data_IF_068997972580
#
_entry.id   IF_068997972580
#
_cell.length_a   1.000
_cell.length_b   1.000
_cell.length_c   1.000
_cell.angle_alpha   90.00
_cell.angle_beta   90.00
_cell.angle_gamma   90.00
#
_symmetry.space_group_name_H-M   'P 1'
#
loop_
_entity.id
_entity.type
_entity.pdbx_description
1 polymer ?
#
# COMPACT_ATOMS: atom_id res chain seq x y z
N UNK A 1 -26.21 10.83 13.45
CA UNK A 1 -24.98 11.18 12.23
C UNK A 1 -23.83 10.43 12.85
N UNK A 2 -23.39 9.36 11.88
CA UNK A 2 -22.16 8.60 12.56
C UNK A 2 -21.21 9.71 11.45
N UNK A 3 -20.61 10.30 12.41
CA UNK A 3 -19.53 11.03 11.77
C UNK A 3 -18.41 10.22 11.71
N UNK A 4 -18.03 10.04 10.35
CA UNK A 4 -16.81 9.35 9.60
C UNK A 4 -15.60 9.88 10.05
N UNK A 5 -15.29 9.13 11.53
CA UNK A 5 -13.35 9.60 11.90
C UNK A 5 -12.93 9.34 10.32
N UNK A 6 -12.53 10.40 9.62
CA UNK A 6 -11.56 10.68 8.44
C UNK A 6 -10.00 10.08 8.98
N UNK A 7 -10.58 8.46 8.21
CA UNK A 7 -9.07 7.43 8.56
C UNK A 7 -7.91 7.99 8.13
N UNK A 8 -7.16 8.59 8.87
CA UNK A 8 -6.06 9.40 8.31
C UNK A 8 -4.80 7.73 8.14
N UNK A 9 -4.34 7.48 6.28
CA UNK A 9 -3.82 6.42 5.48
C UNK A 9 -2.71 6.71 5.77
N UNK A 10 -1.71 6.80 6.62
CA UNK A 10 -0.04 7.15 7.25
C UNK A 10 0.38 5.32 6.05
N UNK A 11 1.74 5.65 5.22
CA UNK A 11 2.55 4.94 5.07
C UNK A 11 3.71 4.53 5.27
N UNK A 12 4.47 3.62 5.54
CA UNK A 12 5.89 3.54 5.95
C UNK A 12 6.61 3.40 4.63
N UNK A 13 7.58 4.55 4.47
CA UNK A 13 8.68 4.77 3.47
C UNK A 13 9.31 3.70 3.83
N UNK A 14 9.65 2.98 2.51
CA UNK A 14 10.83 1.96 2.84
C UNK A 14 11.94 1.97 1.22
N UNK A 15 13.13 1.35 1.42
CA UNK A 15 13.80 1.75 0.07
C UNK A 15 13.32 0.00 -0.76
N UNK A 16 13.36 -0.15 -1.74
CA UNK A 16 13.46 -1.01 -2.80
C UNK A 16 13.79 -2.39 -2.50
N UNK A 17 14.77 -2.44 -1.40
CA UNK A 17 15.49 -3.43 -0.95
C UNK A 17 15.33 -4.12 0.19
N UNK A 18 13.82 -3.21 1.23
CA UNK A 18 13.38 -3.42 2.43
C UNK A 18 12.55 -5.25 2.11
N UNK A 19 12.26 -5.54 3.19
CA UNK A 19 11.93 -7.27 3.16
C UNK A 19 11.13 -7.20 4.41
N UNK A 20 10.19 -7.43 4.65
CA UNK A 20 9.32 -7.42 5.56
C UNK A 20 9.75 -8.67 6.49
N UNK A 21 9.45 -9.06 7.85
CA UNK A 21 10.13 -9.81 8.64
C UNK A 21 8.45 -11.16 8.70
N UNK A 22 8.09 -11.62 9.20
CA UNK A 22 7.34 -12.86 9.19
C UNK A 22 5.88 -12.27 10.02
N UNK A 23 6.45 -11.51 11.18
CA UNK A 23 5.55 -10.73 11.99
C UNK A 23 4.84 -9.35 11.39
N UNK A 24 5.08 -8.60 10.11
CA UNK A 24 4.45 -7.93 9.50
C UNK A 24 3.88 -8.20 8.34
N UNK A 25 3.21 -9.77 8.07
CA UNK A 25 2.51 -9.84 7.28
C UNK A 25 0.96 -10.39 8.12
N UNK A 26 -0.11 -9.80 7.24
CA UNK A 26 -0.21 -9.35 6.25
C UNK A 26 -0.16 -7.83 6.18
N UNK A 27 0.36 -7.26 5.13
CA UNK A 27 0.50 -5.99 4.61
C UNK A 27 0.09 -5.20 3.24
N UNK A 28 -0.33 -4.14 2.99
CA UNK A 28 -0.28 -3.90 1.83
C UNK A 28 1.43 -2.88 1.46
N UNK A 29 1.13 -2.96 -0.09
CA UNK A 29 2.66 -2.63 -0.54
C UNK A 29 1.85 -1.48 -2.04
N UNK A 30 2.52 -0.34 -1.50
CA UNK A 30 2.48 0.25 -2.31
C UNK A 30 4.04 1.12 -3.62
N UNK A 31 4.29 0.20 -4.75
CA UNK A 31 5.52 -0.06 -5.71
C UNK A 31 5.51 1.07 -6.42
N UNK A 32 6.20 1.99 -6.87
CA UNK A 32 6.42 2.75 -8.16
C UNK A 32 6.95 2.46 -8.77
N UNK A 33 6.68 2.71 -10.48
CA UNK A 33 7.12 1.80 -11.62
C UNK A 33 8.46 3.04 -11.95
N UNK A 34 9.65 2.07 -11.71
CA UNK A 34 11.09 3.02 -11.83
C UNK A 34 10.47 3.98 -13.37
N UNK A 35 10.22 3.09 -14.35
CA UNK A 35 10.24 3.18 -15.64
C UNK A 35 9.24 4.60 -16.55
N UNK A 36 7.97 4.82 -15.70
CA UNK A 36 7.00 5.51 -15.56
C UNK A 36 7.01 7.27 -14.62
N UNK A 37 7.56 8.16 -15.86
CA UNK A 37 7.14 10.02 -15.35
C UNK A 37 6.38 10.02 -15.31
N UNK A 38 5.42 9.45 -14.81
CA UNK A 38 3.70 9.94 -14.53
C UNK A 38 3.52 9.47 -13.60
N UNK A 39 4.49 8.62 -12.75
CA UNK A 39 4.28 8.15 -11.34
C UNK A 39 3.39 7.86 -10.79
N UNK A 40 3.03 6.48 -11.65
CA UNK A 40 2.08 5.55 -10.95
C UNK A 40 2.90 4.08 -10.22
N UNK A 41 1.71 3.48 -9.42
CA UNK A 41 1.84 2.78 -8.62
C UNK A 41 1.74 1.62 -8.77
N UNK A 42 1.84 0.43 -8.23
CA UNK A 42 1.34 -0.82 -8.34
C UNK A 42 0.73 -0.78 -6.37
N UNK A 43 -0.33 -1.12 -6.59
CA UNK A 43 -0.92 -1.57 -4.82
C UNK A 43 -1.31 -2.93 -4.70
N UNK A 44 -0.86 -3.47 -4.07
CA UNK A 44 -0.71 -5.10 -3.39
C UNK A 44 -1.27 -5.27 -2.29
N UNK A 45 -1.63 -6.46 -1.99
CA UNK A 45 -1.48 -6.75 -0.08
C UNK A 45 -1.20 -8.18 -0.70
N UNK A 46 0.15 -8.41 0.88
CA UNK A 46 1.02 -9.26 0.65
C UNK A 46 0.57 -10.18 1.98
N UNK A 47 -0.29 -11.63 1.92
CA UNK A 47 -0.66 -12.59 3.03
C UNK A 47 0.66 -13.18 2.87
N UNK A 48 1.57 -13.62 2.89
CA UNK A 48 2.60 -14.04 3.16
C UNK A 48 3.93 -14.17 2.12
N UNK A 49 5.11 -14.18 2.32
CA UNK A 49 6.45 -13.90 1.25
C UNK A 49 6.18 -14.49 -0.37
N UNK A 50 5.34 -15.87 0.05
CA UNK A 50 5.26 -16.33 -1.95
C UNK A 50 3.83 -16.13 -1.93
N UNK A 51 2.73 -15.22 -1.53
CA UNK A 51 1.44 -15.53 -1.94
C UNK A 51 0.96 -13.70 -1.45
N UNK A 52 0.35 -13.54 -2.63
CA UNK A 52 0.11 -11.88 -2.86
C UNK A 52 -0.89 -11.64 -3.53
N UNK A 53 -1.90 -10.50 -3.59
CA UNK A 53 -3.31 -10.08 -4.38
C UNK A 53 -2.88 -9.00 -4.84
N UNK A 54 -2.87 -8.85 -6.00
CA UNK A 54 -2.46 -7.19 -6.52
C UNK A 54 -4.02 -6.60 -7.03
N UNK A 55 -4.31 -5.94 -5.85
CA UNK A 55 -5.29 -4.98 -6.32
C UNK A 55 -5.66 -4.44 -7.49
N UNK A 56 -4.40 -3.53 -7.76
CA UNK A 56 -4.66 -2.55 -8.79
C UNK A 56 -3.38 -2.33 -9.47
N UNK A 57 -3.07 -2.70 -10.58
CA UNK A 57 -1.78 -2.80 -11.47
C UNK A 57 -0.92 -1.52 -11.39
N UNK A 58 -2.19 -0.80 -11.35
CA UNK A 58 -1.45 0.78 -11.99
C UNK A 58 -2.60 1.74 -11.48
N UNK A 59 -2.18 2.78 -10.59
CA UNK A 59 -2.59 4.11 -10.08
C UNK A 59 -1.88 4.87 -9.53
N UNK A 60 -2.73 6.31 -9.34
CA UNK A 60 -2.09 7.17 -8.88
C UNK A 60 -2.12 6.84 -7.47
N UNK A 61 -0.95 7.60 -7.03
CA UNK A 61 -0.82 7.35 -5.22
C UNK A 61 -2.46 8.11 -4.82
N UNK A 62 -2.28 9.21 -4.76
CA UNK A 62 -3.66 9.38 -4.50
C UNK A 62 -4.88 8.67 -4.10
N UNK A 63 -5.34 8.16 -6.05
CA UNK A 63 -6.17 7.39 -5.73
C UNK A 63 -5.81 5.94 -5.04
N UNK A 64 -4.71 5.29 -4.82
CA UNK A 64 -4.85 4.41 -4.37
C UNK A 64 -4.62 4.61 -2.65
N UNK A 65 -4.35 5.63 -2.20
CA UNK A 65 -4.61 6.40 -0.63
C UNK A 65 -6.31 6.35 -0.47
N UNK A 66 -7.44 6.94 -1.38
CA UNK A 66 -8.56 6.66 -1.26
C UNK A 66 -9.02 5.21 -1.17
N UNK A 67 -8.59 4.57 -1.82
CA UNK A 67 -9.01 2.60 -2.24
C UNK A 67 -8.04 2.23 -0.33
N UNK A 68 -7.32 2.62 0.06
CA UNK A 68 -6.49 1.75 1.08
C UNK A 68 -7.92 2.76 2.72
N UNK A 69 -8.12 3.69 2.47
CA UNK A 69 -9.20 3.91 3.90
C UNK A 69 -10.30 3.29 3.35
N UNK A 70 -10.64 2.97 2.12
CA UNK A 70 -11.99 1.82 2.36
C UNK A 70 -11.62 0.90 2.87
N UNK A 71 -10.34 -0.15 2.43
CA UNK A 71 -9.94 -1.57 2.48
C UNK A 71 -9.74 -1.80 3.95
N UNK A 72 -9.24 -0.39 4.43
CA UNK A 72 -8.30 -0.52 6.24
C UNK A 72 -9.91 -0.09 6.96
N UNK A 73 -11.03 0.10 6.58
CA UNK A 73 -12.18 0.39 7.67
C UNK A 73 -12.64 -0.75 8.13
N UNK A 74 -12.24 -2.11 7.83
CA UNK A 74 -12.60 -3.14 8.71
C UNK A 74 -11.13 -3.86 9.18
N UNK A 75 -10.14 -3.89 8.71
CA UNK A 75 -9.06 -4.29 9.32
C UNK A 75 -7.72 -3.32 9.19
N UNK A 76 -6.68 -3.12 10.02
CA UNK A 76 -5.76 -2.52 10.78
C UNK A 76 -4.38 -3.32 9.56
N UNK A 77 -4.13 -2.89 9.11
CA UNK A 77 -2.80 -3.58 7.74
C UNK A 77 -1.79 -2.24 7.78
N UNK A 78 -0.45 -2.67 7.86
CA UNK A 78 0.58 -1.85 7.41
C UNK A 78 0.62 -1.41 6.30
N UNK A 79 1.15 -0.70 5.61
CA UNK A 79 1.19 -0.19 4.68
C UNK A 79 2.41 0.38 3.96
N UNK A 80 3.36 -0.65 3.44
CA UNK A 80 4.76 -0.26 2.99
C UNK A 80 4.48 0.59 1.62
N UNK A 81 5.14 1.83 1.50
CA UNK A 81 5.13 2.76 -0.22
C UNK A 81 6.93 2.44 -0.35
N UNK A 82 7.28 2.01 -1.33
CA UNK A 82 8.20 2.03 -1.17
C UNK A 82 9.21 3.72 -2.05
N UNK A 83 9.68 4.15 -1.36
CA UNK A 83 10.26 5.40 -2.07
C UNK A 83 10.92 5.68 -3.39
N UNK A 84 10.68 6.65 -4.36
CA UNK A 84 11.19 6.58 -5.36
C UNK A 84 12.59 7.15 -5.23
N UNK A 85 13.50 6.78 -6.34
CA UNK A 85 14.75 7.11 -6.58
C UNK A 85 15.08 8.63 -6.75
#
# INVERSE_FOLDING_TARGET
MLIEEKRVVATIKVDAAFSPTEEEYPHYWLIPFDTDKQGYFCLSFYVSPNSYLMIEPRIKRYQAVKKLVMLLETASFSIYEVARR
#
